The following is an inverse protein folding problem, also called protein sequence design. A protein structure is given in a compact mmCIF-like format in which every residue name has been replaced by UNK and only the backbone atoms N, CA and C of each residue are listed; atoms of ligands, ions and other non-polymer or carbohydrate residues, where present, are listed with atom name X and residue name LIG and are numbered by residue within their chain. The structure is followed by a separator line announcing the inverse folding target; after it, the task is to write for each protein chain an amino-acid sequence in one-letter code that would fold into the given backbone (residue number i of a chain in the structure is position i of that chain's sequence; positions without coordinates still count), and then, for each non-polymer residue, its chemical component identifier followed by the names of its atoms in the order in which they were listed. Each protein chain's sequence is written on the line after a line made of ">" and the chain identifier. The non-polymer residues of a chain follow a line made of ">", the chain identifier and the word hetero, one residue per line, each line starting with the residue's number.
data_IF_625232604415
#
_entry.id   IF_625232604415
#
_cell.length_a   1.000
_cell.length_b   1.000
_cell.length_c   1.000
_cell.angle_alpha   90.00
_cell.angle_beta   90.00
_cell.angle_gamma   90.00
#
_symmetry.space_group_name_H-M   'P 1'
#
loop_
_entity.id
_entity.type
_entity.pdbx_description
1 polymer ?
#
# COMPACT_ATOMS: atom_id res chain seq x y z
N UNK A 1 -11.49 -21.43 1.53
CA UNK A 1 -10.29 -21.51 0.43
C UNK A 1 -11.83 -20.76 -0.70
N UNK A 2 -11.06 -19.40 -1.24
CA UNK A 2 -12.25 -19.08 -2.40
C UNK A 2 -11.12 -19.73 -3.07
N UNK A 3 -12.47 -20.38 -4.35
CA UNK A 3 -11.43 -21.15 -5.53
C UNK A 3 -10.84 -19.42 -6.44
N UNK A 4 -10.10 -19.85 -6.79
CA UNK A 4 -9.11 -18.61 -7.79
C UNK A 4 -9.49 -19.27 -9.14
N UNK A 5 -9.50 -18.41 -9.84
CA UNK A 5 -10.45 -19.01 -11.26
C UNK A 5 -9.04 -18.89 -12.38
N UNK A 6 -8.67 -20.15 -13.19
CA UNK A 6 -8.30 -20.24 -13.85
C UNK A 6 -8.51 -19.29 -15.75
N UNK A 7 -7.52 -19.12 -16.25
CA UNK A 7 -7.72 -18.54 -17.84
C UNK A 7 -6.65 -19.46 -18.29
N UNK A 8 -7.35 -19.55 -20.14
CA UNK A 8 -6.51 -20.45 -20.76
C UNK A 8 -6.87 -19.44 -21.95
N UNK A 9 -5.20 -18.91 -22.29
CA UNK A 9 -4.82 -18.35 -23.69
C UNK A 9 -3.81 -18.94 -24.45
N UNK A 10 -4.46 -18.64 -25.51
CA UNK A 10 -4.05 -19.58 -26.96
C UNK A 10 -2.91 -18.71 -27.28
N UNK A 11 -1.37 -19.03 -27.40
CA UNK A 11 -0.43 -18.87 -28.07
C UNK A 11 -0.22 -19.43 -29.37
N UNK A 12 1.02 -19.02 -30.11
CA UNK A 12 1.61 -19.20 -31.08
C UNK A 12 2.07 -20.89 -31.17
N UNK A 13 2.26 -20.39 -29.24
CA UNK A 13 3.19 -22.09 -29.63
C UNK A 13 2.27 -23.02 -28.44
N UNK A 14 0.89 -22.61 -28.37
CA UNK A 14 -0.24 -24.08 -27.78
C UNK A 14 -0.64 -22.96 -26.69
N UNK A 15 -1.42 -23.75 -25.90
CA UNK A 15 -2.43 -23.54 -24.80
C UNK A 15 -1.79 -22.95 -23.59
N UNK A 16 -1.80 -21.93 -22.50
CA UNK A 16 -1.16 -22.03 -21.54
C UNK A 16 -2.26 -21.57 -20.57
N UNK A 17 -2.03 -22.37 -19.44
CA UNK A 17 -3.44 -21.69 -18.41
C UNK A 17 -2.63 -21.30 -17.14
N UNK A 18 -2.85 -20.39 -17.01
CA UNK A 18 -3.12 -18.85 -15.28
C UNK A 18 -4.09 -19.14 -14.81
N UNK A 19 -3.52 -19.03 -13.20
CA UNK A 19 -4.50 -18.36 -12.48
C UNK A 19 -4.57 -16.81 -12.61
N UNK A 20 -6.11 -16.58 -12.12
CA UNK A 20 -6.18 -14.84 -12.91
C UNK A 20 -5.18 -13.91 -11.76
N UNK A 21 -4.29 -14.04 -11.00
CA UNK A 21 -3.36 -13.12 -10.46
C UNK A 21 -2.53 -13.45 -11.10
N UNK A 22 -2.00 -14.39 -11.16
CA UNK A 22 -0.09 -14.82 -12.35
C UNK A 22 -0.65 -14.24 -14.06
N UNK A 23 -2.16 -14.44 -13.85
CA UNK A 23 -2.41 -13.88 -15.15
C UNK A 23 -1.99 -12.11 -15.56
N UNK A 24 -2.67 -11.60 -14.35
CA UNK A 24 -2.29 -10.21 -14.46
C UNK A 24 -1.11 -9.69 -14.04
N UNK A 25 -0.52 -10.08 -13.16
CA UNK A 25 1.03 -10.31 -12.94
C UNK A 25 1.62 -9.97 -14.07
N UNK A 26 1.46 -10.50 -15.27
CA UNK A 26 1.85 -10.59 -16.53
C UNK A 26 1.31 -9.03 -17.23
N UNK A 27 0.11 -8.20 -16.45
CA UNK A 27 0.42 -7.25 -17.15
C UNK A 27 0.36 -6.26 -16.16
N UNK A 28 1.85 -6.30 -15.36
CA UNK A 28 1.97 -5.62 -14.36
C UNK A 28 1.12 -5.51 -12.85
N UNK A 29 0.09 -6.02 -12.99
CA UNK A 29 -0.76 -5.35 -11.67
C UNK A 29 -0.73 -6.49 -10.62
N UNK A 30 -0.57 -6.16 -9.40
CA UNK A 30 -0.19 -6.30 -7.95
C UNK A 30 -1.84 -6.42 -7.37
N UNK A 31 -2.21 -7.27 -6.34
CA UNK A 31 -3.39 -6.82 -6.02
C UNK A 31 -2.91 -7.11 -4.49
N UNK A 32 -2.97 -6.15 -3.09
CA UNK A 32 -3.13 -5.94 -2.12
C UNK A 32 -4.30 -6.08 -1.65
N UNK A 33 -4.99 -7.05 -1.61
CA UNK A 33 -6.55 -7.35 -1.66
C UNK A 33 -6.74 -7.36 0.44
N UNK A 34 -6.06 -8.00 0.95
CA UNK A 34 -6.22 -8.04 2.37
C UNK A 34 -5.37 -7.48 3.19
N UNK A 35 -5.73 -8.11 4.59
CA UNK A 35 -4.44 -7.52 5.79
C UNK A 35 -3.20 -7.63 5.02
N UNK A 36 -2.20 -6.21 5.95
CA UNK A 36 -1.17 -6.52 5.93
C UNK A 36 -0.17 -6.97 6.60
N UNK A 37 0.56 -8.58 6.20
CA UNK A 37 0.88 -8.97 7.50
C UNK A 37 2.47 -9.96 6.70
N UNK A 38 3.14 -10.62 6.88
CA UNK A 38 4.62 -10.67 7.06
C UNK A 38 4.44 -11.54 5.40
N UNK A 39 2.92 -12.65 5.27
CA UNK A 39 2.80 -13.20 4.05
C UNK A 39 2.62 -12.28 2.83
N UNK A 40 1.97 -11.18 3.28
CA UNK A 40 0.96 -10.60 1.87
C UNK A 40 2.29 -9.55 1.55
N UNK A 41 2.86 -9.57 2.90
CA UNK A 41 4.39 -8.16 2.43
C UNK A 41 5.01 -9.17 0.93
N UNK A 42 5.43 -10.15 1.84
CA UNK A 42 6.37 -11.20 1.32
C UNK A 42 6.17 -11.25 -0.16
N UNK A 43 4.80 -11.60 -0.39
CA UNK A 43 4.53 -11.88 -2.02
C UNK A 43 4.64 -10.45 -2.61
N UNK A 44 3.90 -9.59 -2.15
CA UNK A 44 4.07 -7.97 -3.30
C UNK A 44 5.33 -8.04 -3.30
N UNK A 45 6.41 -7.90 -2.29
CA UNK A 45 7.83 -7.53 -2.72
C UNK A 45 8.41 -8.72 -3.36
N UNK A 46 8.48 -10.37 -3.62
CA UNK A 46 8.28 -10.74 -4.48
C UNK A 46 8.26 -10.52 -6.00
N UNK A 47 7.00 -9.89 -5.73
CA UNK A 47 6.23 -9.58 -7.24
C UNK A 47 6.82 -7.92 -7.89
N UNK A 48 7.43 -7.11 -6.96
CA UNK A 48 7.50 -5.88 -7.27
C UNK A 48 9.17 -6.01 -8.27
N UNK A 49 9.28 -6.57 -7.24
CA UNK A 49 11.15 -7.29 -7.54
C UNK A 49 11.30 -7.97 -8.85
N UNK A 50 10.36 -8.98 -9.10
CA UNK A 50 10.29 -9.74 -10.62
C UNK A 50 9.56 -9.14 -11.41
N UNK A 51 8.74 -7.93 -11.58
CA UNK A 51 8.25 -7.24 -12.75
C UNK A 51 9.53 -6.09 -12.70
N UNK A 52 10.28 -5.86 -11.88
CA UNK A 52 11.47 -5.12 -12.30
C UNK A 52 12.38 -5.35 -12.85
N UNK A 53 12.81 -6.87 -12.54
CA UNK A 53 13.65 -7.71 -13.22
C UNK A 53 13.14 -7.59 -14.47
N UNK A 54 11.79 -7.85 -14.91
CA UNK A 54 11.05 -8.31 -16.43
C UNK A 54 11.78 -6.98 -17.31
N UNK A 55 10.97 -5.81 -16.71
CA UNK A 55 11.21 -4.53 -17.29
C UNK A 55 11.24 -3.18 -16.45
N UNK A 56 12.35 -2.52 -15.77
CA UNK A 56 12.72 -1.25 -15.21
C UNK A 56 12.17 -0.10 -15.74
N UNK A 57 11.84 -0.10 -17.22
CA UNK A 57 11.47 1.31 -17.55
C UNK A 57 9.55 1.12 -17.28
N UNK A 58 9.05 0.26 -17.13
CA UNK A 58 7.54 -0.09 -17.01
C UNK A 58 6.82 0.00 -15.93
N UNK A 59 5.77 0.77 -15.38
CA UNK A 59 5.39 1.33 -14.23
C UNK A 59 4.65 -0.38 -13.84
N UNK A 60 4.40 -0.31 -12.58
CA UNK A 60 3.84 -1.12 -11.97
C UNK A 60 2.59 -0.46 -11.57
N UNK A 61 1.70 -1.33 -11.10
CA UNK A 61 0.05 -1.09 -10.70
C UNK A 61 0.02 -1.67 -9.40
N UNK A 62 -0.09 -1.06 -8.22
CA UNK A 62 -0.22 -1.66 -7.14
C UNK A 62 -1.93 -1.28 -6.83
N UNK A 63 -2.93 -2.23 -7.21
CA UNK A 63 -4.27 -2.42 -6.12
C UNK A 63 -4.81 -2.69 -4.99
N UNK A 64 -5.36 -2.03 -4.52
CA UNK A 64 -5.10 -1.58 -2.64
C UNK A 64 -6.42 -1.68 -2.02
N UNK A 65 -7.18 -3.00 -1.65
CA UNK A 65 -8.26 -3.30 -0.60
C UNK A 65 -7.88 -3.78 0.50
N UNK A 66 -6.89 -2.90 0.94
CA UNK A 66 -6.35 -3.16 2.82
C UNK A 66 -7.09 -2.54 3.66
N UNK A 67 -7.49 -3.65 5.04
CA UNK A 67 -8.15 -2.61 6.36
C UNK A 67 -6.32 -1.67 6.82
N UNK A 68 -5.36 -2.14 6.42
CA UNK A 68 -3.82 -2.64 7.04
C UNK A 68 -3.60 -3.17 7.53
N UNK A 69 -3.27 -3.23 8.85
CA UNK A 69 -1.90 -4.11 9.52
C UNK A 69 -0.69 -4.03 9.70
N UNK A 70 0.27 -4.94 9.93
CA UNK A 70 1.52 -5.00 10.51
C UNK A 70 2.55 -3.89 9.73
N UNK A 71 2.77 -2.33 10.77
CA UNK A 71 3.67 -1.64 10.14
C UNK A 71 4.79 -2.13 9.91
N UNK A 72 5.51 -3.21 10.32
CA UNK A 72 7.15 -3.64 9.93
C UNK A 72 6.90 -4.73 8.57
N UNK A 73 5.81 -4.81 8.10
CA UNK A 73 5.27 -5.90 6.69
C UNK A 73 5.12 -4.39 5.58
N UNK A 74 4.18 -3.27 6.18
CA UNK A 74 4.28 -2.44 5.25
C UNK A 74 5.57 -1.63 4.61
N UNK A 75 5.94 -1.31 5.76
CA UNK A 75 7.55 -0.51 5.52
C UNK A 75 8.36 -1.62 4.63
N UNK A 76 8.25 -2.99 4.78
CA UNK A 76 8.73 -4.11 3.61
C UNK A 76 8.46 -3.69 2.21
N UNK A 77 6.96 -3.70 2.15
CA UNK A 77 6.18 -2.90 0.89
C UNK A 77 6.93 -1.79 0.21
N UNK A 78 6.78 -0.56 1.00
CA UNK A 78 7.09 0.15 1.10
C UNK A 78 8.46 0.76 0.55
N UNK A 79 9.64 0.47 0.93
CA UNK A 79 10.98 0.17 0.96
C UNK A 79 11.63 -0.40 -0.34
N UNK A 80 10.73 -1.44 -0.73
CA UNK A 80 10.59 -1.40 -1.82
C UNK A 80 10.31 -1.22 -2.98
N UNK A 81 8.65 -0.33 -2.79
CA UNK A 81 8.44 0.25 -3.78
C UNK A 81 9.61 1.74 -4.15
N UNK A 82 10.37 1.96 -3.02
CA UNK A 82 11.06 2.87 -3.39
C UNK A 82 12.34 3.04 -3.66
N UNK A 83 12.56 1.53 -3.52
CA UNK A 83 14.02 1.08 -3.69
C UNK A 83 13.87 0.67 -5.66
N UNK A 84 12.94 -0.07 -5.94
CA UNK A 84 12.64 -0.66 -7.61
C UNK A 84 12.53 0.93 -8.42
N UNK A 85 13.20 0.26 -9.65
CA UNK A 85 13.72 1.51 -10.65
C UNK A 85 12.36 1.68 -11.08
N UNK A 86 11.32 1.28 -11.32
CA UNK A 86 9.52 1.05 -12.13
C UNK A 86 9.48 2.14 -10.95
N UNK A 87 8.62 3.03 -11.45
CA UNK A 87 7.25 3.78 -10.82
C UNK A 87 6.15 2.62 -10.23
N UNK A 88 5.81 2.78 -9.11
CA UNK A 88 4.56 1.71 -8.64
C UNK A 88 3.67 3.13 -8.15
N UNK A 89 2.36 2.87 -9.68
CA UNK A 89 1.03 3.66 -9.40
C UNK A 89 0.37 3.16 -8.63
N UNK A 90 -0.56 3.65 -7.09
CA UNK A 90 -0.96 2.91 -6.42
C UNK A 90 -2.72 3.00 -6.60
N UNK A 91 -3.94 2.23 -6.45
CA UNK A 91 -5.42 2.06 -7.20
C UNK A 91 -5.87 1.98 -5.99
N UNK A 92 -6.70 2.77 -5.00
CA UNK A 92 -7.56 2.59 -4.11
C UNK A 92 -8.75 1.76 -4.95
N UNK A 93 -9.28 0.86 -4.31
CA UNK A 93 -10.47 -0.10 -5.27
C UNK A 93 -11.45 -0.51 -3.33
N UNK A 94 -12.38 0.23 -3.06
CA UNK A 94 -13.10 -0.11 -1.72
C UNK A 94 -12.62 0.53 -0.57
N UNK A 95 -11.29 0.00 0.13
CA UNK A 95 -10.64 0.67 1.17
C UNK A 95 -9.46 0.56 0.92
N UNK A 96 -8.65 1.60 1.78
CA UNK A 96 -7.21 1.61 1.81
C UNK A 96 -7.29 2.39 3.18
N UNK A 97 -6.88 1.48 4.47
CA UNK A 97 -7.03 1.91 5.77
C UNK A 97 -5.77 1.86 6.42
N UNK A 98 -5.03 2.72 7.15
CA UNK A 98 -4.40 2.73 8.22
C UNK A 98 -2.82 2.25 7.38
N UNK A 99 -2.09 1.09 7.46
CA UNK A 99 -1.07 1.51 6.35
C UNK A 99 -1.40 0.87 4.93
N UNK A 100 -2.51 0.55 4.91
CA UNK A 100 -2.70 0.45 3.06
C UNK A 100 -3.18 1.67 2.62
N UNK A 101 -3.49 2.74 3.38
CA UNK A 101 -3.55 4.47 2.98
C UNK A 101 -2.10 5.16 2.85
N UNK A 102 -1.18 4.33 4.10
CA UNK A 102 -0.22 4.67 3.73
C UNK A 102 0.59 4.15 2.68
N UNK A 103 0.86 2.77 2.12
CA UNK A 103 1.07 2.58 0.92
C UNK A 103 0.23 3.01 0.08
N UNK A 104 -0.89 3.71 -0.06
CA UNK A 104 -1.31 4.02 -1.44
C UNK A 104 -0.92 5.44 -1.05
N UNK A 105 -0.72 6.21 -0.59
CA UNK A 105 -0.34 7.83 -0.30
C UNK A 105 1.47 7.53 -1.43
N UNK A 106 1.89 6.28 -0.84
CA UNK A 106 3.48 6.08 -1.41
C UNK A 106 3.84 6.03 -2.71
N UNK A 107 2.86 5.85 -3.36
CA UNK A 107 3.00 5.43 -4.94
C UNK A 107 3.56 6.76 -5.48
N UNK A 108 3.60 6.63 -7.09
CA UNK A 108 4.85 7.42 -7.65
C UNK A 108 3.99 8.97 -7.97
N UNK A 109 4.69 10.18 -7.40
CA UNK A 109 3.61 11.27 -7.77
C UNK A 109 3.39 11.39 -9.04
N UNK A 110 1.52 12.10 -9.26
CA UNK A 110 0.87 12.22 -10.55
C UNK A 110 0.02 10.45 -10.55
N UNK A 111 0.59 9.53 -10.09
CA UNK A 111 -0.07 7.99 -10.12
C UNK A 111 -0.42 7.18 -8.98
N UNK A 112 -0.94 8.35 -8.05
CA UNK A 112 -1.94 7.57 -6.96
C UNK A 112 -3.08 7.72 -7.04
N UNK A 113 -4.05 7.08 -7.13
CA UNK A 113 -5.56 6.76 -7.66
C UNK A 113 -6.60 6.26 -7.00
N UNK A 114 -7.65 6.96 -6.85
CA UNK A 114 -8.63 6.08 -5.89
C UNK A 114 -10.24 6.10 -7.33
N UNK A 115 -11.12 4.74 -6.55
CA UNK A 115 -11.88 4.87 -7.68
C UNK A 115 -13.21 5.75 -6.55
N UNK A 116 -13.90 6.33 -7.47
CA UNK A 116 -14.88 7.31 -7.00
C UNK A 116 -15.60 6.61 -5.90
N UNK A 117 -15.81 5.57 -5.37
CA UNK A 117 -16.54 4.66 -4.12
C UNK A 117 -15.77 4.58 -2.84
N UNK A 118 -14.26 4.95 -3.03
CA UNK A 118 -13.46 4.73 -2.05
C UNK A 118 -13.11 4.92 -1.31
N UNK A 119 -12.96 4.30 0.50
CA UNK A 119 -12.47 5.35 1.63
C UNK A 119 -11.10 5.01 1.62
N UNK A 120 -10.55 6.13 2.50
CA UNK A 120 -9.16 6.64 3.03
C UNK A 120 -9.21 6.36 4.54
N UNK A 121 -8.64 5.79 5.13
CA UNK A 121 -8.46 6.40 6.59
C UNK A 121 -7.32 6.41 7.12
N UNK A 122 -6.64 7.07 7.88
CA UNK A 122 -5.45 7.50 8.62
C UNK A 122 -5.56 7.75 10.09
N UNK A 123 -4.61 6.81 10.46
CA UNK A 123 -4.92 7.09 12.03
C UNK A 123 -3.02 6.89 12.62
N UNK A 124 -2.96 7.11 13.52
CA UNK A 124 -1.78 6.72 14.17
C UNK A 124 -1.49 4.93 14.24
N UNK A 125 -0.34 4.41 14.74
CA UNK A 125 -0.54 2.88 14.83
C UNK A 125 -0.37 3.01 16.19
N UNK A 126 -1.03 1.94 16.60
CA UNK A 126 -1.64 1.13 17.72
C UNK A 126 -0.41 -0.36 17.83
N UNK A 127 -0.19 0.07 18.94
CA UNK A 127 1.08 -0.62 19.54
C UNK A 127 0.82 -1.29 21.22
N UNK A 128 1.13 -2.34 21.97
CA UNK A 128 1.04 -3.15 22.95
C UNK A 128 2.23 -3.19 23.32
N UNK A 129 2.29 -3.01 24.75
CA UNK A 129 3.81 -4.16 25.15
C UNK A 129 3.93 -4.44 26.74
N UNK A 130 4.10 -5.65 26.79
CA UNK A 130 4.09 -6.51 28.61
C UNK A 130 5.08 -6.82 29.00
N UNK A 131 5.66 -6.98 30.12
CA UNK A 131 6.83 -7.61 30.26
C UNK A 131 7.53 -6.46 32.13
N UNK A 132 8.84 -6.68 31.50
CA UNK A 132 9.41 -5.86 33.22
C UNK A 132 9.49 -4.01 32.59
N UNK A 133 9.41 -3.38 33.64
CA UNK A 133 9.00 -1.72 33.17
C UNK A 133 10.21 -1.13 32.39
N UNK A 134 11.21 -1.63 32.47
CA UNK A 134 12.25 -1.30 31.56
C UNK A 134 12.01 -1.55 30.17
N UNK A 135 12.06 -2.57 29.75
CA UNK A 135 11.78 -3.59 28.57
C UNK A 135 10.19 -2.94 28.38
N UNK A 136 8.93 -2.68 28.76
CA UNK A 136 8.26 -1.88 27.70
C UNK A 136 8.39 -0.63 28.06
N UNK A 137 9.61 0.29 28.15
CA UNK A 137 10.64 1.52 28.37
C UNK A 137 11.12 1.84 27.46
N UNK A 138 12.02 0.74 27.03
CA UNK A 138 12.37 0.31 25.71
C UNK A 138 11.17 0.56 24.69
N UNK A 139 10.60 -0.34 24.41
CA UNK A 139 9.03 -0.48 23.57
C UNK A 139 8.41 -0.03 22.85
N UNK A 140 8.29 1.58 24.31
CA UNK A 140 7.25 2.75 23.77
C UNK A 140 8.55 3.44 23.45
N UNK A 141 9.59 3.41 23.53
CA UNK A 141 10.32 4.36 22.54
C UNK A 141 10.87 4.61 21.53
N UNK A 142 10.69 2.63 21.36
CA UNK A 142 10.36 2.17 19.83
C UNK A 142 9.30 2.42 19.12
N UNK A 143 8.34 2.65 19.61
CA UNK A 143 7.00 2.84 19.28
C UNK A 143 6.89 4.06 18.86
N UNK A 144 6.94 5.25 19.40
CA UNK A 144 7.72 6.27 19.44
C UNK A 144 8.22 6.75 17.82
N UNK A 145 9.91 6.21 17.59
CA UNK A 145 10.34 6.10 16.89
C UNK A 145 9.44 5.91 15.53
N UNK A 146 8.77 4.97 15.53
CA UNK A 146 7.81 4.31 14.37
C UNK A 146 6.77 5.39 13.81
N UNK A 147 6.15 6.07 14.83
CA UNK A 147 5.18 6.98 14.63
C UNK A 147 5.78 7.96 14.11
N UNK A 148 6.72 8.54 14.34
CA UNK A 148 7.58 10.02 13.87
C UNK A 148 7.58 9.68 12.60
N UNK A 149 8.27 8.54 12.36
CA UNK A 149 8.50 7.81 10.81
C UNK A 149 7.69 7.99 10.26
N UNK A 150 6.71 7.33 10.45
CA UNK A 150 5.05 7.27 9.68
C UNK A 150 4.62 8.59 9.11
N UNK A 151 4.32 9.61 10.50
CA UNK A 151 4.39 10.91 10.47
C UNK A 151 4.84 11.73 9.01
N UNK A 152 6.49 11.43 9.14
CA UNK A 152 7.43 12.30 8.14
C UNK A 152 7.02 11.77 6.77
N UNK A 153 6.60 10.54 6.88
CA UNK A 153 6.69 10.07 5.20
C UNK A 153 5.46 10.43 5.05
N UNK A 154 4.16 10.60 5.29
CA UNK A 154 2.71 10.97 5.08
C UNK A 154 3.39 12.36 4.80
N UNK A 155 3.64 13.18 5.60
CA UNK A 155 3.81 14.59 5.70
C UNK A 155 4.73 15.26 4.04
N UNK A 156 5.78 14.28 4.04
CA UNK A 156 6.22 14.41 2.42
C UNK A 156 5.65 13.42 1.57
N UNK A 157 5.29 12.83 1.40
CA UNK A 157 3.77 12.41 0.57
C UNK A 157 2.71 12.92 0.09
N UNK A 158 2.23 13.63 1.44
CA UNK A 158 0.93 15.07 1.20
C UNK A 158 1.01 16.37 0.97
N UNK A 159 2.19 16.77 1.31
CA UNK A 159 2.49 18.05 1.66
C UNK A 159 2.74 19.14 2.40
N UNK A 160 1.98 17.95 3.46
CA UNK A 160 1.66 18.66 4.83
C UNK A 160 2.48 18.63 5.67
N UNK A 161 2.29 19.20 7.30
CA UNK A 161 3.74 19.24 8.44
C UNK A 161 3.30 18.18 9.04
N UNK A 162 5.05 17.36 9.30
CA UNK A 162 4.52 16.22 10.58
C UNK A 162 3.78 16.86 11.45
N UNK A 163 3.27 17.92 12.44
CA UNK A 163 2.55 18.48 13.09
C UNK A 163 1.04 18.68 12.78
N UNK A 164 0.83 18.69 11.33
CA UNK A 164 -0.63 18.55 11.11
C UNK A 164 -0.88 17.22 10.60
N UNK A 165 0.13 16.26 10.36
CA UNK A 165 -0.48 14.76 10.06
C UNK A 165 -0.45 14.15 11.44
N UNK A 166 0.22 14.25 12.82
CA UNK A 166 0.19 13.81 14.28
C UNK A 166 -1.40 14.47 13.82
N UNK A 167 -1.31 15.42 14.25
CA UNK A 167 -2.98 16.14 14.66
C UNK A 167 -4.33 15.45 13.93
N UNK A 168 -4.28 14.96 12.43
CA UNK A 168 -5.23 14.52 11.84
C UNK A 168 -5.51 13.37 11.78
N UNK A 169 -3.95 12.68 12.16
CA UNK A 169 -4.05 10.81 12.31
C UNK A 169 -4.36 10.38 14.22
N UNK A 170 -4.43 11.47 14.52
CA UNK A 170 -5.12 11.11 15.95
C UNK A 170 -5.93 10.08 16.32
N UNK A 171 -6.73 10.55 15.76
CA UNK A 171 -7.64 8.96 15.56
C UNK A 171 -7.92 8.71 14.50
N UNK A 172 -9.30 7.92 14.39
CA UNK A 172 -9.56 7.42 12.72
C UNK A 172 -10.34 8.53 11.87
N UNK A 173 -9.16 8.71 10.77
CA UNK A 173 -10.03 9.82 9.98
C UNK A 173 -10.14 9.37 8.81
N UNK A 174 -11.16 8.96 8.66
CA UNK A 174 -11.95 8.89 7.04
C UNK A 174 -12.26 9.88 6.00
N UNK A 175 -11.49 9.52 5.25
CA UNK A 175 -12.08 10.55 3.73
C UNK A 175 -12.53 9.65 2.73
N UNK A 176 -13.57 10.10 1.74
CA UNK A 176 -14.28 9.62 0.77
C UNK A 176 -12.58 10.09 -0.26
N UNK A 177 -13.10 9.52 -1.61
CA UNK A 177 -11.90 9.75 -2.19
C UNK A 177 -10.92 11.10 -2.77
N UNK A 178 -12.68 12.03 -2.95
CA UNK A 178 -12.50 13.67 -2.87
C UNK A 178 -11.35 14.62 -1.98
N UNK A 179 -12.28 14.07 -0.93
CA UNK A 179 -11.33 14.18 0.33
C UNK A 179 -9.83 14.05 0.49
N UNK A 180 -9.16 12.25 0.06
CA UNK A 180 -8.00 12.00 0.30
C UNK A 180 -7.77 12.78 -1.03
N UNK A 181 -7.84 12.88 -1.60
CA UNK A 181 -7.15 14.11 -2.96
C UNK A 181 -6.96 15.24 -2.71
N UNK A 182 -7.90 16.02 -2.37
CA UNK A 182 -7.88 17.31 -1.37
C UNK A 182 -6.52 17.35 -0.57
N UNK A 183 -6.68 16.43 0.20
CA UNK A 183 -6.05 15.79 1.40
C UNK A 183 -4.41 15.69 0.92
N UNK A 184 -4.28 15.43 -0.09
CA UNK A 184 -3.17 14.91 -1.13
C UNK A 184 -2.68 13.53 -0.48
N UNK A 185 -3.16 12.11 -0.12
CA UNK A 185 -2.91 11.25 -0.14
C UNK A 185 -3.03 10.43 -1.29
N UNK A 186 -3.44 10.93 -2.45
CA UNK A 186 -3.85 10.51 -3.99
C UNK A 186 -3.74 11.81 -4.60
N UNK A 187 -3.46 11.19 -6.17
CA UNK A 187 -3.29 12.77 -7.03
C UNK A 187 -4.77 12.45 -7.84
N UNK A 188 -5.37 11.80 -7.75
CA UNK A 188 -6.61 11.44 -9.02
C UNK A 188 -7.59 10.29 -8.41
N UNK A 189 -9.20 10.89 -8.87
CA UNK A 189 -10.11 9.92 -8.66
C UNK A 189 -10.49 9.82 -10.42
N UNK A 190 -10.59 8.34 -10.34
CA UNK A 190 -10.88 7.88 -12.02
C UNK A 190 -12.23 7.06 -11.89
N UNK A 191 -12.83 7.75 -12.65
CA UNK A 191 -14.61 7.47 -13.09
C UNK A 191 -14.60 6.28 -13.84
N UNK A 192 -13.42 6.48 -15.02
CA UNK A 192 -13.39 5.57 -16.08
C UNK A 192 -11.84 4.95 -16.72
N UNK A 193 -11.46 4.16 -16.97
CA UNK A 193 -10.13 3.56 -17.35
C UNK A 193 -10.59 4.02 -18.67
#
# INVERSE_FOLDING_TARGET
>A
MSLVPYVVEQTSRGERSYDIFSRLLNDRIIFLGEEVNDTTASLVVAQLLYLEAQDPDKDIQLYINSPGGSVTAGMAIYDTMQYIKCDVSTICVGMAASMGAFLLSSGAKGKRIALPNAEVMIHQPSAGTQGKVTDMEIDVEHFLKIKQRINKILADNTGKTPEQIKSDSERDNWMTAEEAKEYGLIDKVIYKR
#
